data_IF_889528754474
#
_entry.id   IF_889528754474
#
_cell.length_a   1.000
_cell.length_b   1.000
_cell.length_c   1.000
_cell.angle_alpha   90.00
_cell.angle_beta   90.00
_cell.angle_gamma   90.00
#
_symmetry.space_group_name_H-M   'P 1'
#
loop_
_entity.id
_entity.type
_entity.pdbx_description
1 polymer ?
#
# COMPACT_ATOMS: atom_id res chain seq x y z
N UNK A 1 -0.61 -6.48 15.61
CA UNK A 1 -0.54 -6.18 14.20
C UNK A 1 -0.57 -4.53 14.14
N UNK A 2 -0.16 -3.42 13.88
CA UNK A 2 -0.56 -2.20 14.27
C UNK A 2 -1.51 -1.76 13.29
N UNK A 3 -2.58 -1.21 14.13
CA UNK A 3 -3.96 -0.73 13.02
C UNK A 3 -3.68 -0.10 11.60
N UNK A 4 -2.40 1.17 12.36
CA UNK A 4 -1.94 1.84 10.97
C UNK A 4 -1.43 1.19 9.45
N UNK A 5 -1.07 -0.03 10.00
CA UNK A 5 -0.34 -1.35 8.80
C UNK A 5 -1.43 -1.41 8.24
N UNK A 6 -2.09 -2.35 9.05
CA UNK A 6 -3.78 -2.83 8.45
C UNK A 6 -4.55 -1.93 7.27
N UNK A 7 -4.63 -0.80 7.97
CA UNK A 7 -5.34 0.25 7.35
C UNK A 7 -4.38 0.50 5.53
N UNK A 8 -3.17 0.61 5.89
CA UNK A 8 -2.35 0.90 4.43
C UNK A 8 -2.25 -0.40 3.64
N UNK A 9 -2.42 -1.54 4.35
CA UNK A 9 -2.58 -2.75 3.37
C UNK A 9 -3.47 -2.52 2.65
N UNK A 10 -5.26 -2.56 3.36
CA UNK A 10 -6.19 -2.60 2.72
C UNK A 10 -6.02 -1.09 2.08
N UNK A 11 -5.70 -0.27 1.80
CA UNK A 11 -5.48 0.63 0.71
C UNK A 11 -5.10 0.20 -0.39
N UNK A 12 -3.82 -0.53 -0.27
CA UNK A 12 -2.80 -0.97 -1.60
C UNK A 12 -3.28 -1.95 -2.14
N UNK A 13 -4.26 -2.96 -1.44
CA UNK A 13 -5.62 -3.93 -1.70
C UNK A 13 -6.70 -2.94 -2.65
N UNK A 14 -7.13 -2.18 -2.43
CA UNK A 14 -8.29 -1.60 -3.14
C UNK A 14 -7.69 -0.94 -4.36
N UNK A 15 -6.73 -0.07 -4.28
CA UNK A 15 -6.08 0.24 -5.12
C UNK A 15 -5.56 -0.80 -6.58
N UNK A 16 -5.26 -2.29 -5.94
CA UNK A 16 -5.12 -3.36 -6.92
C UNK A 16 -6.46 -3.62 -7.57
N UNK A 17 -7.61 -3.71 -6.81
CA UNK A 17 -8.99 -3.96 -7.21
C UNK A 17 -9.39 -2.99 -8.26
N UNK A 18 -8.85 -2.04 -8.11
CA UNK A 18 -9.55 -0.97 -8.67
C UNK A 18 -8.70 -0.77 -9.94
N UNK A 19 -7.19 -0.60 -10.28
CA UNK A 19 -6.60 -1.55 -11.84
C UNK A 19 -7.16 -2.12 -12.78
N UNK A 20 -7.33 -3.37 -11.75
CA UNK A 20 -8.05 -5.05 -12.27
C UNK A 20 -9.17 -4.16 -13.10
N UNK A 21 -10.58 -3.63 -12.11
CA UNK A 21 -11.22 -3.20 -12.87
C UNK A 21 -11.11 -2.35 -14.24
N UNK A 22 -10.12 -1.48 -13.88
CA UNK A 22 -9.79 -0.49 -15.22
C UNK A 22 -9.57 -1.58 -16.46
N UNK A 23 -8.72 -2.37 -15.88
CA UNK A 23 -8.51 -3.65 -17.25
C UNK A 23 -9.65 -4.11 -17.71
N UNK A 24 -10.71 -4.44 -16.76
CA UNK A 24 -11.79 -4.93 -17.33
C UNK A 24 -12.81 -4.39 -17.69
N UNK A 25 -12.85 -2.91 -17.98
CA UNK A 25 -13.54 -2.39 -18.58
C UNK A 25 -12.58 -1.82 -19.84
N UNK A 26 -11.67 -1.96 -19.51
CA UNK A 26 -10.78 -1.34 -21.32
C UNK A 26 -10.96 -2.93 -22.47
N UNK A 27 -11.31 -3.85 -21.76
CA UNK A 27 -12.16 -4.85 -22.64
C UNK A 27 -13.36 -4.99 -23.04
N UNK A 28 -13.81 -3.81 -22.55
CA UNK A 28 -15.49 -3.42 -22.52
C UNK A 28 -15.63 -2.39 -23.81
N UNK A 29 -14.23 -1.64 -24.39
CA UNK A 29 -14.34 -0.27 -25.05
C UNK A 29 -15.06 0.78 -24.73
N UNK A 30 -14.99 0.99 -23.23
CA UNK A 30 -16.12 2.11 -23.10
C UNK A 30 -15.22 2.96 -23.07
N UNK A 31 -15.00 3.97 -23.54
CA UNK A 31 -14.62 5.56 -23.73
C UNK A 31 -14.11 6.34 -22.06
N UNK A 32 -14.72 5.75 -21.44
CA UNK A 32 -14.49 5.77 -19.78
C UNK A 32 -13.36 5.64 -19.29
N UNK A 33 -12.84 4.75 -20.10
CA UNK A 33 -11.41 3.44 -19.25
C UNK A 33 -10.15 4.02 -18.94
N UNK A 34 -9.77 5.80 -19.95
CA UNK A 34 -8.94 6.25 -19.71
C UNK A 34 -8.91 6.93 -18.58
N UNK A 35 -9.97 7.38 -18.01
CA UNK A 35 -10.36 8.19 -16.64
C UNK A 35 -10.14 6.90 -15.41
N UNK A 36 -10.19 6.02 -15.58
CA UNK A 36 -10.74 5.00 -14.82
C UNK A 36 -9.18 4.50 -14.65
N UNK A 37 -8.02 4.34 -15.26
CA UNK A 37 -6.73 3.98 -15.45
C UNK A 37 -6.06 5.12 -14.80
N UNK A 38 -6.58 6.02 -15.20
CA UNK A 38 -5.62 7.35 -14.25
C UNK A 38 -5.78 7.36 -13.16
N UNK A 39 -7.21 7.21 -12.92
CA UNK A 39 -7.86 7.21 -11.45
C UNK A 39 -6.92 6.46 -10.23
N UNK A 40 -7.06 4.83 -11.45
CA UNK A 40 -6.80 3.78 -10.76
C UNK A 40 -4.96 3.79 -10.19
N UNK A 41 -4.55 4.69 -11.17
CA UNK A 41 -2.21 4.26 -10.89
C UNK A 41 -2.57 5.46 -10.01
N UNK A 42 -3.54 6.74 -10.22
CA UNK A 42 -2.82 7.81 -9.03
C UNK A 42 -3.60 7.03 -7.65
N UNK A 43 -4.33 6.15 -7.29
CA UNK A 43 -5.00 5.64 -6.20
C UNK A 43 -3.81 4.80 -5.64
N UNK A 44 -3.23 3.58 -6.55
CA UNK A 44 -2.43 2.72 -6.69
C UNK A 44 -1.30 3.56 -6.30
N UNK A 45 -0.49 4.58 -6.40
CA UNK A 45 1.11 5.27 -5.95
C UNK A 45 0.37 5.61 -4.59
N UNK A 46 -0.68 6.35 -4.47
CA UNK A 46 -0.36 6.76 -3.19
C UNK A 46 -1.05 5.33 -2.22
N UNK A 47 -1.29 4.46 -2.58
CA UNK A 47 -1.78 3.42 -1.34
C UNK A 47 -0.03 2.86 -1.35
N UNK A 48 0.29 2.38 -2.44
CA UNK A 48 1.93 2.35 -2.37
C UNK A 48 2.74 3.10 -1.56
N UNK A 49 2.77 4.13 -1.50
CA UNK A 49 3.41 4.92 -0.43
C UNK A 49 3.21 4.91 0.28
N UNK A 50 1.89 4.85 1.21
CA UNK A 50 1.51 4.72 2.22
C UNK A 50 1.77 3.38 3.00
N UNK A 51 1.96 2.30 2.33
CA UNK A 51 2.48 0.94 2.37
C UNK A 51 3.47 1.02 2.87
N UNK A 52 4.54 1.45 2.00
CA UNK A 52 6.33 1.75 1.73
C UNK A 52 6.30 2.80 2.97
N UNK A 53 6.00 3.75 3.40
CA UNK A 53 5.90 4.66 4.04
C UNK A 53 6.13 3.68 5.71
N UNK A 54 4.80 2.56 5.35
CA UNK A 54 4.83 1.88 6.97
C UNK A 54 5.44 1.00 6.94
N UNK A 55 6.09 0.34 6.29
CA UNK A 55 7.26 -0.75 6.11
C UNK A 55 8.25 -0.07 6.53
N UNK A 56 9.21 0.95 6.13
CA UNK A 56 10.50 1.99 6.27
C UNK A 56 9.85 1.74 7.95
N UNK A 57 8.76 2.60 8.89
CA UNK A 57 8.34 2.80 9.59
C UNK A 57 8.83 1.61 10.88
N UNK A 58 8.60 0.45 10.52
CA UNK A 58 8.39 -0.87 11.20
C UNK A 58 9.32 -1.10 11.18
N UNK A 59 10.27 -1.00 10.17
CA UNK A 59 11.81 -1.89 9.90
C UNK A 59 12.43 -1.07 11.14
N UNK A 60 12.35 0.43 11.24
CA UNK A 60 13.03 1.18 11.72
C UNK A 60 12.49 1.45 13.53
N UNK A 61 11.26 0.58 13.70
CA UNK A 61 10.72 0.43 15.12
C UNK A 61 11.45 -1.16 15.35
N UNK A 62 11.17 -1.91 14.65
CA UNK A 62 12.06 -3.24 15.29
C UNK A 62 13.56 -3.15 15.79
N UNK A 63 14.27 -2.40 14.60
CA UNK A 63 15.77 -2.38 14.95
C UNK A 63 15.94 -1.86 16.36
N UNK A 64 15.36 -0.74 16.61
CA UNK A 64 15.44 -0.09 18.23
C UNK A 64 14.92 -1.04 19.12
N UNK A 65 13.84 -2.00 18.54
CA UNK A 65 13.53 -2.83 19.49
C UNK A 65 14.39 -4.25 20.30
N UNK A 66 15.24 -4.64 18.66
CA UNK A 66 16.26 -5.68 19.18
C UNK A 66 17.54 -4.76 18.99
N UNK A 67 17.90 -3.54 19.68
CA UNK A 67 19.28 -3.06 20.29
C UNK A 67 18.77 -2.67 21.80
N UNK A 68 17.08 -2.30 21.99
CA UNK A 68 17.23 -2.60 23.58
C UNK A 68 17.30 -3.79 24.49
N UNK A 69 16.99 -5.33 23.56
CA UNK A 69 16.88 -6.38 23.59
C UNK A 69 17.90 -6.64 23.93
N UNK A 70 19.27 -6.36 23.29
CA UNK A 70 20.53 -6.58 23.08
C UNK A 70 21.38 -5.63 24.25
N UNK A 71 21.14 -4.52 24.99
CA UNK A 71 21.34 -4.07 25.88
C UNK A 71 20.91 -4.28 27.61
N UNK A 72 19.95 -5.11 27.70
CA UNK A 72 19.31 -6.02 28.84
C UNK A 72 19.15 -7.00 29.12
N UNK A 73 20.03 -7.60 28.13
CA UNK A 73 21.05 -9.14 28.42
C UNK A 73 22.53 -9.12 28.33
N UNK A 74 22.92 -7.79 28.92
CA UNK A 74 24.61 -7.76 29.12
C UNK A 74 24.54 -7.14 30.34
#
# INVERSE_FOLDING_TARGET
>A
MNKYLRRGLLYTMAGLALCALGYYFMDLEAGVYKWFMVVGVVFFGLGFLTVFYSFIRKIERQSLLEERKGRQNQ
#
